data_IF_791414287074
#
_entry.id   IF_791414287074
#
_cell.length_a   1.000
_cell.length_b   1.000
_cell.length_c   1.000
_cell.angle_alpha   90.00
_cell.angle_beta   90.00
_cell.angle_gamma   90.00
#
_symmetry.space_group_name_H-M   'P 1'
#
loop_
_entity.id
_entity.type
_entity.pdbx_description
1 polymer ?
#
# COMPACT_ATOMS: atom_id res chain seq x y z
N UNK A 1 23.63 9.03 -10.11
CA UNK A 1 22.23 9.21 -9.41
C UNK A 1 21.87 10.10 -8.24
N UNK A 2 21.48 11.24 -9.02
CA UNK A 2 21.15 12.25 -7.31
C UNK A 2 19.40 12.10 -7.69
N UNK A 3 18.80 11.50 -6.30
CA UNK A 3 17.46 11.19 -5.78
C UNK A 3 17.81 12.99 -5.81
N UNK A 4 16.53 13.35 -6.14
CA UNK A 4 16.11 15.15 -6.04
C UNK A 4 15.50 14.85 -4.43
N UNK A 5 15.38 16.27 -4.14
CA UNK A 5 14.17 16.32 -2.86
C UNK A 5 12.74 15.79 -3.44
N UNK A 6 12.32 16.46 -4.11
CA UNK A 6 10.76 16.27 -4.98
C UNK A 6 10.77 14.30 -5.32
N UNK A 7 11.79 13.84 -5.39
CA UNK A 7 11.22 12.36 -5.72
C UNK A 7 11.35 11.98 -4.02
N UNK A 8 12.20 12.23 -3.36
CA UNK A 8 12.10 11.79 -1.85
C UNK A 8 11.42 12.12 -1.17
N UNK A 9 10.38 13.58 -0.81
CA UNK A 9 8.82 13.22 -0.70
C UNK A 9 8.08 12.30 -1.23
N UNK A 10 8.28 12.50 -2.61
CA UNK A 10 6.96 11.39 -3.00
C UNK A 10 7.72 9.54 -2.48
N UNK A 11 8.64 9.24 -2.14
CA UNK A 11 8.58 8.16 -1.83
C UNK A 11 8.29 8.15 -0.22
N UNK A 12 8.25 8.98 -0.11
CA UNK A 12 7.77 9.06 1.47
C UNK A 12 6.56 8.83 1.77
N UNK A 13 5.47 9.73 0.64
CA UNK A 13 4.11 9.67 0.13
C UNK A 13 3.81 8.40 0.24
N UNK A 14 4.49 7.66 -0.95
CA UNK A 14 4.23 6.31 -0.78
C UNK A 14 4.44 5.21 0.48
N UNK A 15 5.21 5.40 0.92
CA UNK A 15 5.42 4.52 2.03
C UNK A 15 4.62 5.02 2.98
N UNK A 16 3.96 6.26 3.42
CA UNK A 16 2.91 6.51 4.46
C UNK A 16 1.47 5.79 3.91
N UNK A 17 1.42 5.25 2.07
CA UNK A 17 0.34 5.23 1.63
C UNK A 17 0.28 3.46 1.54
N UNK A 18 1.43 2.52 1.61
CA UNK A 18 1.54 1.44 1.83
C UNK A 18 1.39 1.28 3.93
N UNK A 19 1.63 2.21 4.69
CA UNK A 19 1.24 2.19 5.75
C UNK A 19 -0.19 1.81 5.85
N UNK A 20 -0.87 3.33 4.97
CA UNK A 20 -2.72 3.50 5.53
C UNK A 20 -3.57 2.17 4.60
N UNK A 21 -2.91 1.86 3.80
CA UNK A 21 -3.78 0.28 3.06
C UNK A 21 -3.22 -0.78 4.30
N UNK A 22 -2.14 -1.08 4.91
CA UNK A 22 -1.67 -1.96 6.09
C UNK A 22 -2.87 -1.23 7.06
N UNK A 23 -3.32 -0.76 7.86
CA UNK A 23 -3.83 0.04 8.50
C UNK A 23 -5.69 -0.34 8.23
N UNK A 24 -5.81 -0.07 7.57
CA UNK A 24 -7.19 -0.03 6.71
C UNK A 24 -7.64 -1.85 7.21
N UNK A 25 -6.76 -2.70 6.45
CA UNK A 25 -6.58 -4.14 6.21
C UNK A 25 -7.00 -4.15 7.53
N UNK A 26 -6.00 -3.97 8.52
CA UNK A 26 -6.69 -4.62 10.04
C UNK A 26 -7.14 -4.26 10.86
N UNK A 27 -7.92 -2.75 10.68
CA UNK A 27 -8.88 -2.32 10.84
C UNK A 27 -10.63 -3.22 10.68
N UNK A 28 -10.66 -3.34 9.15
CA UNK A 28 -11.73 -4.18 8.83
C UNK A 28 -11.70 -5.31 9.20
N UNK A 29 -10.84 -5.79 9.68
CA UNK A 29 -10.77 -7.59 10.45
C UNK A 29 -10.93 -7.71 11.41
N UNK A 30 -10.21 -6.50 12.76
CA UNK A 30 -10.46 -6.19 14.29
C UNK A 30 -11.60 -6.83 14.64
N UNK A 31 -12.75 -6.35 14.15
CA UNK A 31 -13.92 -7.13 15.26
C UNK A 31 -14.79 -7.91 14.15
N UNK A 32 -14.26 -8.86 13.49
CA UNK A 32 -14.75 -10.03 12.70
C UNK A 32 -14.04 -11.46 13.21
N UNK A 33 -15.08 -12.53 13.44
CA UNK A 33 -15.12 -13.69 13.77
C UNK A 33 -15.53 -14.77 12.62
N UNK A 34 -14.99 -16.22 12.52
CA UNK A 34 -15.87 -17.40 12.28
C UNK A 34 -15.62 -16.59 10.97
N UNK A 35 -17.14 -17.05 10.23
CA UNK A 35 -17.31 -17.08 8.72
C UNK A 35 -17.23 -15.84 7.96
N UNK A 36 -17.78 -14.61 8.94
CA UNK A 36 -17.50 -13.41 8.40
C UNK A 36 -16.16 -12.85 8.61
N UNK A 37 -15.44 -13.47 9.22
CA UNK A 37 -13.89 -12.66 9.05
C UNK A 37 -13.07 -13.68 7.84
N UNK A 38 -13.89 -14.77 7.56
CA UNK A 38 -13.17 -15.86 6.92
C UNK A 38 -13.75 -15.15 5.03
N UNK A 39 -14.69 -14.37 4.83
CA UNK A 39 -15.22 -13.63 3.69
C UNK A 39 -14.38 -12.62 3.50
N UNK A 40 -14.57 -11.51 4.70
CA UNK A 40 -13.85 -10.25 4.33
C UNK A 40 -12.37 -10.39 4.32
N UNK A 41 -11.73 -11.24 5.16
CA UNK A 41 -10.43 -11.52 4.56
C UNK A 41 -9.83 -11.56 3.47
N UNK A 42 -10.66 -12.44 2.84
CA UNK A 42 -10.40 -12.64 1.29
C UNK A 42 -10.35 -11.56 0.44
N UNK A 43 -11.77 -10.73 0.61
CA UNK A 43 -11.62 -9.48 -0.08
C UNK A 43 -11.14 -8.37 0.32
N UNK A 44 -10.67 -8.43 1.54
CA UNK A 44 -9.62 -6.81 2.21
C UNK A 44 -8.42 -7.46 1.43
N UNK A 45 -8.18 -8.80 1.54
CA UNK A 45 -6.64 -9.24 1.23
C UNK A 45 -6.48 -8.79 -0.35
N UNK A 46 -7.52 -8.57 -1.12
CA UNK A 46 -7.37 -8.60 -2.38
C UNK A 46 -7.31 -7.15 -2.92
N UNK A 47 -8.03 -6.23 -2.09
CA UNK A 47 -8.28 -4.84 -1.96
C UNK A 47 -6.86 -4.71 -2.11
N UNK A 48 -6.19 -4.71 -0.67
CA UNK A 48 -4.74 -5.11 -0.09
C UNK A 48 -3.74 -4.66 -1.09
N UNK A 49 -3.59 -5.85 -1.53
CA UNK A 49 -2.49 -6.60 -3.00
C UNK A 49 -2.78 -5.63 -4.27
N UNK A 50 -4.10 -5.07 -4.07
CA UNK A 50 -4.04 -4.16 -5.43
C UNK A 50 -3.71 -2.63 -5.13
N UNK A 51 -4.12 -2.43 -3.93
CA UNK A 51 -3.15 -0.94 -3.33
C UNK A 51 -1.66 -1.30 -3.13
N UNK A 52 -1.64 -2.28 -3.06
CA UNK A 52 0.57 -2.22 -3.06
C UNK A 52 0.74 -2.47 -4.11
N UNK A 53 0.27 -3.08 -4.83
CA UNK A 53 1.19 -3.07 -6.11
C UNK A 53 0.96 -1.99 -7.16
N UNK A 54 -0.65 -1.39 -6.92
CA UNK A 54 -0.23 -0.04 -7.57
C UNK A 54 0.56 1.11 -6.88
N UNK A 55 1.33 1.19 -5.52
CA UNK A 55 2.13 1.63 -4.81
C UNK A 55 3.58 1.22 -5.38
N UNK A 56 3.85 0.30 -5.83
CA UNK A 56 5.14 -0.26 -6.02
C UNK A 56 5.11 -0.02 -7.44
N UNK A 57 4.30 0.34 -8.53
CA UNK A 57 4.16 0.87 -10.04
C UNK A 57 4.96 1.85 -9.87
N UNK A 58 4.18 3.00 -8.67
CA UNK A 58 4.24 4.20 -8.72
C UNK A 58 5.88 4.59 -7.95
N UNK A 59 6.44 3.77 -7.20
CA UNK A 59 7.58 3.70 -6.67
C UNK A 59 8.81 3.46 -7.46
N UNK A 60 8.31 2.36 -8.77
CA UNK A 60 9.02 2.22 -9.54
C UNK A 60 9.52 3.60 -10.75
N UNK A 61 8.63 3.81 -11.05
CA UNK A 61 8.23 4.92 -11.63
C UNK A 61 8.94 6.31 -11.04
N UNK A 62 9.25 6.19 -10.42
CA UNK A 62 9.93 7.62 -9.87
C UNK A 62 11.56 7.12 -10.00
N UNK A 63 11.57 6.59 -9.35
CA UNK A 63 13.39 5.29 -9.16
C UNK A 63 14.02 5.56 -10.68
N UNK A 64 13.35 4.88 -11.63
CA UNK A 64 13.29 4.89 -13.07
C UNK A 64 13.31 6.26 -13.93
N UNK A 65 12.31 7.37 -13.26
CA UNK A 65 12.60 8.71 -13.91
C UNK A 65 13.45 9.67 -12.99
N UNK A 66 14.13 9.14 -11.68
CA UNK A 66 15.12 9.74 -11.24
C UNK A 66 16.90 9.43 -11.43
N UNK A 67 16.64 8.47 -13.20
CA UNK A 67 17.89 8.33 -13.04
C UNK A 67 18.08 8.56 -14.44
#
# INVERSE_FOLDING_TARGET
MTTTAPDLDKLRELDEGTRRAWTAYNERLRDLAGEEYERVESDSWSELQRELRRLERRRASLTQNST
#
